data_IF_584455614845
#
_entry.id   IF_584455614845
#
_cell.length_a   1.000
_cell.length_b   1.000
_cell.length_c   1.000
_cell.angle_alpha   90.00
_cell.angle_beta   90.00
_cell.angle_gamma   90.00
#
_symmetry.space_group_name_H-M   'P 1'
#
loop_
_entity.id
_entity.type
_entity.pdbx_description
1 polymer ?
#
# COMPACT_ATOMS: atom_id res chain seq x y z
N UNK A 1 -12.78 16.54 -5.71
CA UNK A 1 -13.85 15.66 -5.48
C UNK A 1 -14.78 16.45 -3.95
N UNK A 2 -14.83 15.54 -2.42
CA UNK A 2 -15.13 16.13 -1.52
C UNK A 2 -15.08 16.90 -1.07
N UNK A 3 -13.93 18.22 -1.22
CA UNK A 3 -13.74 19.60 -0.95
C UNK A 3 -14.95 20.09 -1.74
N UNK A 4 -15.02 20.04 -3.16
CA UNK A 4 -16.41 20.28 -4.01
C UNK A 4 -17.80 19.98 -3.61
N UNK A 5 -17.73 18.77 -3.05
CA UNK A 5 -19.01 18.77 -2.53
C UNK A 5 -19.45 19.52 -1.44
N UNK A 6 -18.46 20.13 -0.59
CA UNK A 6 -18.93 21.01 0.77
C UNK A 6 -18.74 22.41 -0.08
N UNK A 7 -18.63 22.82 -1.00
CA UNK A 7 -18.39 23.89 -0.80
C UNK A 7 -17.22 24.87 -1.34
N UNK A 8 -16.22 23.78 -0.46
CA UNK A 8 -14.68 24.37 -0.14
C UNK A 8 -13.66 24.28 -1.28
N UNK A 9 -12.80 25.09 -1.39
CA UNK A 9 -11.52 25.19 -2.16
C UNK A 9 -10.78 24.22 -2.16
N UNK A 10 -10.30 23.92 -3.25
CA UNK A 10 -9.62 22.70 -3.45
C UNK A 10 -8.42 22.62 -4.57
N UNK A 11 -7.15 22.94 -4.12
CA UNK A 11 -6.14 23.14 -5.35
C UNK A 11 -5.06 21.84 -4.99
N UNK A 12 -5.45 20.78 -6.44
CA UNK A 12 -3.98 19.67 -6.09
C UNK A 12 -2.86 20.30 -7.11
N UNK A 13 -1.47 19.94 -6.63
CA UNK A 13 -0.54 19.77 -7.88
C UNK A 13 0.03 18.22 -7.59
N UNK A 14 -0.02 17.61 -8.69
CA UNK A 14 0.84 16.45 -8.87
C UNK A 14 2.46 16.39 -9.53
N UNK A 15 3.14 15.80 -8.44
CA UNK A 15 4.56 15.71 -9.06
C UNK A 15 5.30 14.34 -9.06
N UNK A 16 4.65 13.75 -10.24
CA UNK A 16 5.26 12.23 -11.10
C UNK A 16 6.85 12.35 -11.18
N UNK A 17 7.72 11.51 -10.93
CA UNK A 17 8.95 11.53 -11.52
C UNK A 17 9.11 10.62 -12.91
N UNK A 18 10.02 11.00 -13.65
CA UNK A 18 9.99 10.50 -15.21
C UNK A 18 10.02 9.05 -15.10
N UNK A 19 10.10 8.34 -14.00
CA UNK A 19 10.18 7.02 -14.40
C UNK A 19 8.71 6.57 -14.25
N UNK A 20 8.42 5.52 -14.87
CA UNK A 20 7.09 5.23 -15.45
C UNK A 20 7.07 3.82 -13.88
N UNK A 21 7.98 3.21 -13.48
CA UNK A 21 7.65 2.42 -12.47
C UNK A 21 8.93 2.59 -11.05
N UNK A 22 8.50 2.46 -9.85
CA UNK A 22 9.33 2.88 -8.97
C UNK A 22 10.07 3.96 -8.49
N UNK A 23 9.46 5.55 -9.16
CA UNK A 23 9.69 6.68 -9.00
C UNK A 23 8.66 7.25 -7.88
N UNK A 24 9.16 7.95 -6.95
CA UNK A 24 8.68 8.47 -6.16
C UNK A 24 7.70 9.84 -6.36
N UNK A 25 6.74 9.77 -6.21
CA UNK A 25 5.11 10.61 -6.35
C UNK A 25 4.93 11.39 -5.10
N UNK A 26 5.00 12.96 -5.47
CA UNK A 26 4.28 13.51 -4.22
C UNK A 26 3.18 14.30 -4.91
N UNK A 27 1.89 14.26 -3.94
CA UNK A 27 0.82 15.11 -4.73
C UNK A 27 0.44 16.32 -3.05
N UNK A 28 0.83 17.42 -3.93
CA UNK A 28 0.20 18.26 -2.75
C UNK A 28 -1.10 18.84 -2.86
N UNK A 29 -1.56 19.16 -1.66
CA UNK A 29 -3.38 19.42 -1.72
C UNK A 29 -3.65 20.48 -0.73
N UNK A 30 -4.56 21.26 -0.96
CA UNK A 30 -4.31 22.71 -0.44
C UNK A 30 -6.55 22.26 -0.24
N UNK A 31 -6.65 22.89 1.06
CA UNK A 31 -8.30 22.83 1.29
C UNK A 31 -8.01 24.07 1.83
N UNK A 32 -9.35 24.86 1.32
CA UNK A 32 -9.36 26.04 2.21
C UNK A 32 -11.05 26.57 2.16
N UNK A 33 -11.88 27.22 3.07
CA UNK A 33 -13.23 27.49 3.17
C UNK A 33 -13.57 27.68 1.78
N UNK A 34 -12.85 28.52 1.19
CA UNK A 34 -12.90 29.60 -0.09
C UNK A 34 -11.83 29.15 -1.19
N UNK A 35 -12.24 29.03 -2.13
CA UNK A 35 -11.15 28.98 -3.47
C UNK A 35 -10.46 29.57 -3.39
N UNK A 36 -10.81 31.23 -3.37
CA UNK A 36 -9.87 32.29 -3.16
C UNK A 36 -8.86 32.30 -2.01
N UNK A 37 -8.83 31.50 -0.94
CA UNK A 37 -8.05 31.15 -0.14
C UNK A 37 -6.81 30.88 -0.63
N UNK A 38 -6.90 30.12 -1.90
CA UNK A 38 -5.82 29.28 -2.19
C UNK A 38 -5.07 30.07 -3.35
N UNK A 39 -4.02 30.88 -2.73
CA UNK A 39 -3.30 31.66 -3.96
C UNK A 39 -2.00 31.00 -4.13
N UNK A 40 -1.54 29.66 -3.72
CA UNK A 40 -0.58 28.73 -3.85
C UNK A 40 -0.82 27.32 -3.83
N UNK A 41 -0.87 26.63 -5.22
CA UNK A 41 -0.96 25.40 -4.14
C UNK A 41 0.03 24.42 -3.86
N UNK A 42 1.04 24.42 -4.13
CA UNK A 42 2.66 24.29 -3.65
C UNK A 42 2.98 24.43 -2.10
N UNK A 43 2.63 23.46 -1.66
CA UNK A 43 3.45 23.49 0.25
C UNK A 43 4.66 23.37 -0.20
N UNK A 44 4.97 24.45 0.58
CA UNK A 44 6.68 24.72 1.25
C UNK A 44 7.06 24.15 2.42
N UNK A 45 8.38 24.56 2.28
CA UNK A 45 9.46 23.72 3.81
C UNK A 45 8.50 24.20 4.80
N UNK A 46 8.12 22.85 5.48
CA UNK A 46 7.62 23.25 7.03
C UNK A 46 5.94 23.37 7.04
N UNK A 47 5.43 23.63 5.72
CA UNK A 47 4.23 24.17 5.68
C UNK A 47 2.86 23.15 5.83
N UNK A 48 3.58 21.65 5.68
CA UNK A 48 2.16 20.54 5.79
C UNK A 48 1.88 20.69 6.57
N UNK A 49 0.28 20.73 7.43
CA UNK A 49 -0.43 19.80 8.35
C UNK A 49 -0.48 18.36 8.68
N UNK A 50 -0.98 17.98 7.66
CA UNK A 50 -0.82 16.54 7.43
C UNK A 50 -0.40 15.96 5.85
N UNK A 51 0.36 14.54 6.34
CA UNK A 51 1.39 13.31 5.53
C UNK A 51 0.35 12.12 5.21
N UNK A 52 0.32 11.91 4.16
CA UNK A 52 -0.75 10.85 4.33
C UNK A 52 0.55 9.94 3.49
N UNK A 53 1.45 9.18 3.92
CA UNK A 53 2.04 8.04 3.03
C UNK A 53 2.25 6.87 2.75
N UNK A 54 1.98 6.90 1.28
CA UNK A 54 1.63 5.25 0.76
C UNK A 54 3.04 4.14 0.80
N UNK A 55 4.24 5.10 0.91
CA UNK A 55 5.26 4.01 1.58
C UNK A 55 6.25 4.82 2.45
N UNK A 56 7.11 3.71 3.10
CA UNK A 56 8.11 4.43 4.27
C UNK A 56 9.23 4.99 3.62
N UNK A 57 9.78 4.34 1.97
CA UNK A 57 10.87 4.98 1.86
C UNK A 57 10.90 6.59 1.14
N UNK A 58 9.70 6.74 0.31
CA UNK A 58 8.89 8.31 0.01
C UNK A 58 8.81 9.21 1.11
N UNK A 59 8.04 8.50 2.21
CA UNK A 59 7.45 8.85 3.30
C UNK A 59 8.80 9.64 4.01
N UNK A 60 9.99 8.85 4.27
CA UNK A 60 11.07 9.20 5.11
C UNK A 60 12.33 10.06 4.16
N UNK A 61 11.72 10.41 2.55
CA UNK A 61 13.02 10.66 2.15
C UNK A 61 12.97 12.33 2.27
N UNK A 62 14.05 12.85 2.18
CA UNK A 62 14.60 14.37 2.46
C UNK A 62 13.14 15.38 1.81
N UNK A 63 12.95 15.17 0.64
CA UNK A 63 11.96 15.88 0.14
C UNK A 63 10.76 15.87 1.04
N UNK A 64 10.32 14.90 1.53
CA UNK A 64 8.84 15.04 2.13
C UNK A 64 9.37 15.40 3.61
N UNK A 65 10.27 15.38 4.10
CA UNK A 65 10.79 15.52 5.48
C UNK A 65 10.89 16.98 5.68
N UNK A 66 11.33 17.77 4.60
CA UNK A 66 11.23 19.35 4.44
C UNK A 66 10.07 20.05 4.80
N UNK A 67 9.23 19.15 4.05
CA UNK A 67 7.85 19.95 3.96
C UNK A 67 7.56 19.67 5.56
N UNK A 68 7.50 19.01 6.50
CA UNK A 68 7.21 18.27 7.70
C UNK A 68 7.96 19.33 8.80
N UNK A 69 6.77 19.91 9.88
CA UNK A 69 7.31 21.08 11.34
C UNK A 69 7.28 20.51 12.33
N UNK A 70 7.89 20.07 13.40
CA UNK A 70 7.55 19.89 14.66
C UNK A 70 5.85 20.89 15.37
N UNK A 71 5.46 20.28 15.82
CA UNK A 71 4.33 20.91 16.19
C UNK A 71 2.39 21.37 15.30
N UNK A 72 3.15 20.93 14.50
CA UNK A 72 2.33 21.41 13.19
C UNK A 72 1.81 19.95 12.32
N UNK A 73 2.71 19.29 11.81
CA UNK A 73 2.71 18.04 10.61
C UNK A 73 2.46 16.79 11.80
N UNK A 74 1.13 16.26 11.09
CA UNK A 74 0.90 14.97 11.64
C UNK A 74 1.44 13.86 10.18
N UNK A 75 1.25 13.04 10.86
CA UNK A 75 1.63 11.68 9.17
C UNK A 75 1.02 10.28 9.80
N UNK A 76 0.37 9.69 8.78
CA UNK A 76 -0.14 8.96 8.29
C UNK A 76 0.98 7.73 7.67
N UNK A 77 1.69 7.03 7.63
CA UNK A 77 2.29 6.55 6.99
C UNK A 77 2.15 4.86 6.78
N UNK A 78 2.26 4.35 5.32
CA UNK A 78 1.89 2.65 5.35
C UNK A 78 3.77 1.92 5.75
N UNK A 79 3.64 1.19 6.38
CA UNK A 79 4.88 0.65 6.59
C UNK A 79 5.23 -0.67 5.53
N UNK A 80 4.46 -0.15 4.60
CA UNK A 80 5.33 -1.07 3.49
C UNK A 80 6.66 -0.32 3.09
N UNK A 81 7.46 -1.22 2.58
CA UNK A 81 8.76 -1.38 2.18
C UNK A 81 8.44 -1.69 0.44
N UNK A 82 8.74 -0.33 -0.26
CA UNK A 82 8.35 -0.36 -1.66
C UNK A 82 10.48 -1.19 -2.12
N UNK A 83 10.31 -2.22 -2.72
CA UNK A 83 11.62 -2.78 -2.98
C UNK A 83 11.87 -1.72 -4.48
N UNK A 84 13.53 -1.15 -4.13
CA UNK A 84 13.70 -0.22 -4.68
C UNK A 84 14.35 -0.85 -6.05
N UNK A 85 15.05 0.00 -6.97
CA UNK A 85 16.19 -0.84 -7.87
C UNK A 85 17.59 -1.07 -7.25
N UNK A 86 17.81 -0.77 -6.31
CA UNK A 86 19.26 -0.65 -5.49
C UNK A 86 19.32 -2.50 -5.08
N UNK A 87 17.84 -3.05 -5.23
CA UNK A 87 17.49 -4.70 -4.96
C UNK A 87 18.18 -5.20 -5.70
N UNK A 88 17.83 -4.96 -7.21
CA UNK A 88 19.04 -5.58 -8.24
C UNK A 88 20.46 -5.59 -8.23
N UNK A 89 20.71 -4.61 -7.43
CA UNK A 89 22.70 -4.51 -7.27
C UNK A 89 22.73 -5.01 -6.45
N UNK A 90 22.23 -5.63 -5.53
CA UNK A 90 22.25 -5.63 -3.70
C UNK A 90 21.47 -6.45 -3.29
N UNK A 91 21.21 -8.12 -3.74
CA UNK A 91 20.44 -9.24 -3.02
C UNK A 91 20.33 -9.01 -1.63
N UNK A 92 21.46 -8.63 -0.96
CA UNK A 92 21.35 -8.81 0.78
C UNK A 92 21.03 -7.40 1.06
N UNK A 93 20.70 -6.71 0.11
CA UNK A 93 20.48 -5.37 0.46
C UNK A 93 18.95 -5.02 1.58
N UNK A 94 18.74 -4.70 2.54
CA UNK A 94 18.15 -4.56 3.95
C UNK A 94 17.68 -2.81 3.69
N UNK A 95 16.39 -2.57 3.63
CA UNK A 95 16.21 -1.20 3.46
C UNK A 95 15.80 -0.59 5.10
N UNK A 96 16.76 0.48 5.80
CA UNK A 96 17.32 0.26 7.05
C UNK A 96 15.63 1.05 7.46
N UNK A 97 14.24 0.38 7.73
CA UNK A 97 13.42 1.19 7.87
C UNK A 97 13.27 1.41 9.32
N UNK A 98 14.01 0.91 10.60
CA UNK A 98 13.76 1.42 11.98
C UNK A 98 14.68 3.03 11.57
N UNK A 99 15.57 3.24 10.82
CA UNK A 99 16.29 4.32 10.62
C UNK A 99 15.56 5.54 9.62
N UNK A 100 14.51 5.18 9.21
CA UNK A 100 13.39 5.96 8.25
C UNK A 100 12.00 5.91 9.20
N UNK A 101 11.77 5.23 9.99
CA UNK A 101 10.75 5.97 11.50
C UNK A 101 11.45 6.19 12.29
N UNK A 102 12.37 6.34 12.70
CA UNK A 102 13.45 7.20 13.63
C UNK A 102 13.82 8.72 12.86
N UNK A 103 13.66 9.08 11.64
CA UNK A 103 13.66 10.23 11.20
C UNK A 103 12.86 11.12 10.97
N UNK A 104 11.43 10.43 10.67
CA UNK A 104 10.17 10.76 11.30
C UNK A 104 10.10 10.90 12.12
N UNK A 105 10.17 10.18 13.28
CA UNK A 105 9.59 10.69 14.54
C UNK A 105 10.21 11.82 15.18
N UNK A 106 11.82 11.80 14.44
CA UNK A 106 12.47 13.07 15.15
C UNK A 106 12.13 14.42 14.83
N UNK A 107 11.68 14.33 13.33
CA UNK A 107 11.32 15.38 12.72
C UNK A 107 9.83 16.15 12.97
N UNK A 108 8.84 15.10 13.33
CA UNK A 108 7.67 15.67 13.80
C UNK A 108 7.12 15.58 15.49
N UNK A 109 7.85 14.09 15.93
CA UNK A 109 7.73 14.03 16.89
C UNK A 109 6.63 12.64 17.09
N UNK A 110 7.05 11.67 18.30
CA UNK A 110 6.75 10.47 18.02
C UNK A 110 4.98 10.42 18.62
N UNK A 111 4.63 11.24 19.07
CA UNK A 111 3.08 11.28 19.38
C UNK A 111 2.32 12.05 17.85
N UNK A 112 3.64 12.07 16.51
CA UNK A 112 2.70 12.56 15.50
C UNK A 112 2.65 11.98 14.37
N UNK A 113 3.31 10.86 14.65
CA UNK A 113 3.16 9.40 13.60
C UNK A 113 2.49 8.64 14.07
N UNK A 114 1.62 7.75 13.00
CA UNK A 114 0.46 6.83 13.21
C UNK A 114 1.72 5.94 11.86
N UNK A 115 1.78 4.43 11.89
CA UNK A 115 2.10 3.50 11.56
C UNK A 115 0.72 2.68 11.10
N UNK A 116 0.63 1.89 9.74
CA UNK A 116 -0.02 1.23 9.15
C UNK A 116 0.26 0.31 8.28
N UNK A 117 0.57 -1.21 8.43
CA UNK A 117 0.72 -2.00 7.17
C UNK A 117 -0.98 -1.96 6.58
N UNK A 118 -1.15 -1.38 5.44
CA UNK A 118 -2.55 -0.86 4.84
C UNK A 118 -2.14 -1.80 3.82
N UNK A 119 -1.15 -2.70 3.16
CA UNK A 119 -0.94 -3.22 2.19
C UNK A 119 -1.81 -5.09 3.16
N UNK A 120 -1.10 -5.15 3.90
CA UNK A 120 -1.30 -6.56 4.84
C UNK A 120 -3.14 -6.52 5.06
N UNK A 121 -3.46 -5.72 5.57
CA UNK A 121 -5.21 -5.17 5.72
C UNK A 121 -6.15 -5.09 4.24
N UNK A 122 -5.38 -4.97 3.42
CA UNK A 122 -6.07 -4.62 2.21
C UNK A 122 -6.36 -6.45 1.51
N UNK A 123 -4.77 -6.71 1.44
CA UNK A 123 -5.25 -8.16 0.55
C UNK A 123 -5.38 -8.89 1.56
N UNK A 124 -5.59 -9.09 3.01
CA UNK A 124 -6.66 -9.90 3.51
C UNK A 124 -7.80 -9.42 4.00
N UNK A 125 -8.31 -8.15 4.01
CA UNK A 125 -9.79 -8.42 4.22
C UNK A 125 -10.48 -8.12 2.85
N UNK A 126 -9.70 -7.38 1.56
CA UNK A 126 -10.44 -6.81 0.52
C UNK A 126 -9.82 -7.81 -0.75
N UNK A 127 -8.72 -8.90 -0.44
CA UNK A 127 -8.13 -9.98 -1.82
C UNK A 127 -7.28 -8.67 -2.04
N UNK A 128 -7.25 -7.82 -2.09
CA UNK A 128 -6.17 -6.56 -3.22
C UNK A 128 -5.26 -5.75 -2.61
N UNK A 129 -4.19 -5.30 -2.73
CA UNK A 129 -3.53 -4.13 -1.66
C UNK A 129 -3.75 -3.00 -2.58
N UNK A 130 -4.51 -3.15 -3.85
CA UNK A 130 -5.13 -1.51 -4.59
C UNK A 130 -5.56 -0.91 -3.67
N UNK A 131 -6.34 -1.07 -2.64
CA UNK A 131 -7.17 -0.03 -1.83
C UNK A 131 -6.31 -0.04 -0.54
N UNK A 132 -5.40 -0.51 -0.28
CA UNK A 132 -4.32 0.38 0.59
C UNK A 132 -4.35 1.76 0.56
N UNK A 133 -4.32 2.59 -0.21
CA UNK A 133 -4.66 3.87 -0.46
C UNK A 133 -5.64 4.78 0.23
N UNK A 134 -6.77 3.49 -0.20
CA UNK A 134 -8.12 3.84 0.88
C UNK A 134 -8.51 3.58 2.34
N UNK A 135 -7.63 2.93 2.74
CA UNK A 135 -7.22 2.41 3.62
C UNK A 135 -6.66 3.74 5.05
N UNK A 136 -5.26 4.22 4.18
CA UNK A 136 -4.54 5.52 4.73
C UNK A 136 -5.81 6.42 4.85
N UNK A 137 -6.38 6.55 3.65
CA UNK A 137 -7.54 7.75 3.92
C UNK A 137 -8.31 7.57 4.64
N UNK A 138 -8.91 6.68 5.09
CA UNK A 138 -9.77 6.32 6.45
C UNK A 138 -9.12 6.54 7.53
N UNK A 139 -8.14 6.00 7.76
CA UNK A 139 -7.17 6.25 9.26
C UNK A 139 -6.94 7.76 8.95
N UNK A 140 -6.42 8.54 8.38
CA UNK A 140 -6.53 10.37 8.30
C UNK A 140 -7.54 10.65 8.45
N UNK A 141 -8.16 10.47 8.29
CA UNK A 141 -9.92 10.84 8.50
C UNK A 141 -10.25 10.74 9.94
N UNK A 142 -10.20 9.32 10.39
CA UNK A 142 -10.21 9.24 11.97
C UNK A 142 -9.51 9.88 12.93
N UNK A 143 -8.16 9.89 12.26
CA UNK A 143 -7.15 10.61 12.85
C UNK A 143 -7.30 12.35 13.14
N UNK A 144 -8.76 12.52 12.43
CA UNK A 144 -9.01 14.48 12.47
C UNK A 144 -8.26 14.90 11.44
N UNK A 145 -7.24 14.59 10.83
CA UNK A 145 -6.31 14.94 10.00
C UNK A 145 -6.35 15.80 8.54
N UNK A 146 -7.90 15.49 8.33
CA UNK A 146 -8.50 15.80 7.36
C UNK A 146 -9.56 16.92 7.36
N UNK A 147 -9.75 17.92 7.18
CA UNK A 147 -10.79 19.12 7.10
C UNK A 147 -11.59 19.05 6.10
N UNK A 148 -12.42 18.02 5.96
CA UNK A 148 -13.49 17.02 5.21
C UNK A 148 -14.46 16.05 6.11
N UNK A 149 -15.89 16.13 5.97
CA UNK A 149 -16.87 15.51 6.45
C UNK A 149 -16.57 14.35 5.47
N UNK A 150 -17.80 13.27 6.54
CA UNK A 150 -17.25 11.37 6.32
C UNK A 150 -18.42 11.55 4.62
N UNK A 151 -19.41 11.92 4.96
CA UNK A 151 -20.04 11.75 3.90
C UNK A 151 -19.62 12.57 2.53
N UNK A 152 -18.94 13.28 2.62
CA UNK A 152 -18.62 14.07 1.42
C UNK A 152 -17.43 13.33 1.19
N UNK A 153 -16.56 12.57 1.76
CA UNK A 153 -15.62 11.64 1.30
C UNK A 153 -15.92 10.12 0.93
N UNK A 154 -17.09 10.08 1.17
CA UNK A 154 -17.90 8.28 0.90
C UNK A 154 -18.49 8.77 -0.66
N UNK A 155 -19.08 9.88 -1.02
CA UNK A 155 -19.67 10.71 -2.01
C UNK A 155 -18.41 10.47 -2.71
N UNK A 156 -17.41 10.78 -2.48
CA UNK A 156 -16.00 11.04 -3.85
C UNK A 156 -15.46 9.89 -4.40
N UNK A 157 -16.23 9.17 -3.12
CA UNK A 157 -15.74 7.48 -3.73
C UNK A 157 -17.03 6.61 -4.31
N UNK A 158 -17.88 6.92 -4.48
CA UNK A 158 -18.88 6.98 -5.10
C UNK A 158 -18.88 7.50 -6.60
N UNK A 159 -18.63 8.48 -6.73
CA UNK A 159 -18.78 9.32 -8.17
C UNK A 159 -17.34 9.11 -8.79
N UNK A 160 -16.19 8.28 -8.15
CA UNK A 160 -14.89 8.21 -8.92
C UNK A 160 -15.35 6.96 -9.59
N UNK A 161 -16.61 6.03 -9.28
CA UNK A 161 -16.62 4.51 -10.04
C UNK A 161 -15.83 3.88 -9.90
N UNK A 162 -15.07 3.84 -9.70
CA UNK A 162 -13.99 2.62 -9.25
C UNK A 162 -13.74 1.82 -8.44
N UNK A 163 -14.31 0.28 -8.27
CA UNK A 163 -14.43 -0.43 -6.90
C UNK A 163 -14.90 0.19 -6.33
N UNK A 164 -16.33 0.64 -6.11
CA UNK A 164 -16.82 1.36 -5.17
C UNK A 164 -16.82 0.78 -4.05
N UNK A 165 -17.73 -0.36 -3.88
CA UNK A 165 -17.66 -1.36 -2.57
C UNK A 165 -16.75 -1.73 -1.95
N UNK A 166 -15.49 -1.94 -2.79
CA UNK A 166 -14.26 -2.36 -1.78
C UNK A 166 -13.53 -0.95 -1.23
N UNK A 167 -13.37 0.42 -1.67
CA UNK A 167 -12.99 1.82 -1.78
C UNK A 167 -13.84 1.84 -0.38
N UNK A 168 -15.11 1.64 -0.46
CA UNK A 168 -15.96 1.95 0.60
C UNK A 168 -15.43 1.17 2.15
N UNK A 169 -15.54 0.13 1.72
CA UNK A 169 -14.91 -0.67 2.80
C UNK A 169 -13.79 -0.71 3.26
N UNK A 170 -12.54 -0.17 2.30
CA UNK A 170 -11.52 0.07 2.82
C UNK A 170 -11.10 1.33 3.64
N UNK A 171 -11.91 2.53 3.49
CA UNK A 171 -12.29 3.83 3.99
C UNK A 171 -12.50 3.02 5.34
N UNK A 172 -13.71 2.23 5.78
CA UNK A 172 -13.81 1.88 6.97
C UNK A 172 -13.23 0.95 7.98
N UNK A 173 -12.16 0.55 6.93
CA UNK A 173 -11.20 -0.54 7.58
C UNK A 173 -9.83 0.66 8.09
N UNK A 174 -9.70 1.42 7.45
CA UNK A 174 -8.57 2.63 7.91
C UNK A 174 -9.21 3.09 9.00
N UNK A 175 -10.38 3.30 9.08
CA UNK A 175 -11.57 4.38 10.18
C UNK A 175 -11.01 3.05 11.92
N UNK A 176 -11.60 1.82 11.75
CA UNK A 176 -11.85 1.09 11.85
C UNK A 176 -10.15 0.69 12.92
N UNK A 177 -8.93 0.96 12.15
CA UNK A 177 -8.06 0.82 12.55
C UNK A 177 -7.75 1.56 13.88
N UNK A 178 -7.85 3.07 13.67
CA UNK A 178 -7.76 4.27 14.60
C UNK A 178 -8.15 3.65 15.92
N UNK A 179 -9.76 2.66 15.67
CA UNK A 179 -10.53 3.19 17.07
C UNK A 179 -9.93 1.25 17.82
N UNK A 180 -9.35 -0.01 17.02
CA UNK A 180 -9.34 -0.72 17.24
C UNK A 180 -7.79 -1.28 16.70
N UNK A 181 -7.20 -0.94 17.23
CA UNK A 181 -5.44 -1.42 16.33
C UNK A 181 -5.48 -2.92 17.11
N UNK A 182 -5.57 -3.43 17.85
CA UNK A 182 -5.50 -4.71 18.35
C UNK A 182 -6.01 -5.88 17.49
N UNK A 183 -7.17 -5.42 17.00
CA UNK A 183 -8.45 -6.24 16.19
C UNK A 183 -7.31 -6.50 14.78
N UNK A 184 -6.38 -5.92 14.45
CA UNK A 184 -5.57 -6.44 13.36
C UNK A 184 -4.05 -6.85 13.79
N UNK A 185 -3.91 -6.94 14.93
CA UNK A 185 -2.56 -7.67 15.14
C UNK A 185 -2.93 -8.85 15.69
N UNK A 186 -4.06 -8.80 16.63
CA UNK A 186 -4.41 -10.56 17.13
C UNK A 186 -4.55 -11.85 15.88
N UNK A 187 -4.84 -11.01 14.84
CA UNK A 187 -4.24 -12.23 13.40
C UNK A 187 -2.86 -11.75 13.00
N UNK A 188 -1.87 -12.55 13.96
CA UNK A 188 -1.12 -12.80 13.35
C UNK A 188 -1.78 -14.03 12.60
N UNK A 189 -1.08 -13.65 10.96
CA UNK A 189 -1.58 -14.71 10.09
C UNK A 189 -0.77 -16.00 11.17
N UNK A 190 -1.87 -16.91 11.13
CA UNK A 190 -1.29 -18.41 11.72
C UNK A 190 -0.38 -18.00 10.30
N UNK A 191 1.23 -17.78 10.91
CA UNK A 191 2.17 -18.05 9.56
C UNK A 191 1.88 -19.73 8.78
N UNK A 192 1.25 -19.42 7.42
CA UNK A 192 0.43 -20.62 6.47
C UNK A 192 1.39 -21.45 6.73
N UNK A 193 1.21 -22.45 8.12
CA UNK A 193 1.93 -23.27 8.72
C UNK A 193 3.13 -23.49 7.61
N UNK A 194 4.26 -22.92 7.82
CA UNK A 194 5.43 -23.36 7.03
C UNK A 194 4.99 -24.34 5.83
N UNK A 195 4.23 -24.15 4.40
CA UNK A 195 3.56 -24.83 3.63
C UNK A 195 4.92 -25.74 3.75
N UNK A 196 4.45 -26.74 3.60
CA UNK A 196 5.85 -27.88 3.14
C UNK A 196 5.99 -27.68 2.00
N UNK A 197 7.30 -27.19 1.91
CA UNK A 197 7.67 -26.48 0.20
C UNK A 197 7.87 -27.81 -0.61
N UNK A 198 7.75 -28.65 -0.80
CA UNK A 198 7.96 -29.94 -0.58
C UNK A 198 7.61 -29.67 -2.39
N UNK A 199 7.86 -30.47 -3.45
CA UNK A 199 7.70 -30.24 -4.65
C UNK A 199 5.91 -30.74 -4.80
N UNK A 200 5.70 -31.60 -3.88
CA UNK A 200 4.43 -32.05 -4.06
C UNK A 200 2.93 -31.55 -3.68
N UNK A 201 3.65 -30.39 -2.93
CA UNK A 201 2.74 -29.50 -2.01
C UNK A 201 2.42 -28.41 -3.11
N UNK A 202 3.22 -27.55 -3.30
CA UNK A 202 3.61 -26.69 -4.62
C UNK A 202 2.85 -27.18 -6.00
N UNK A 203 3.53 -28.32 -6.13
CA UNK A 203 2.24 -28.94 -7.22
C UNK A 203 1.06 -29.33 -7.46
N UNK A 204 0.30 -29.61 -6.36
CA UNK A 204 -0.95 -30.22 -5.74
C UNK A 204 -1.59 -28.03 -5.59
N UNK A 205 -0.61 -27.36 -4.98
CA UNK A 205 -1.67 -26.41 -4.68
C UNK A 205 -1.65 -25.57 -6.13
N UNK A 206 -0.30 -25.43 -7.09
CA UNK A 206 -0.69 -24.89 -8.30
C UNK A 206 -1.56 -25.22 -9.36
N UNK A 207 -1.61 -26.78 -9.45
CA UNK A 207 -2.81 -27.11 -10.30
C UNK A 207 -4.15 -27.05 -9.74
N UNK A 208 -4.48 -27.03 -8.43
CA UNK A 208 -5.75 -27.01 -7.82
C UNK A 208 -6.31 -25.02 -8.45
N UNK A 209 -5.15 -24.34 -8.20
CA UNK A 209 -5.30 -22.85 -8.52
C UNK A 209 -5.30 -22.56 -10.54
N UNK A 210 -4.63 -23.63 -11.27
CA UNK A 210 -4.83 -23.49 -12.68
C UNK A 210 -5.76 -24.03 -13.09
N UNK A 211 -6.36 -24.92 -12.44
CA UNK A 211 -8.04 -25.79 -12.74
C UNK A 211 -9.04 -24.58 -12.82
N UNK A 212 -9.06 -23.56 -11.75
CA UNK A 212 -10.14 -22.80 -11.67
C UNK A 212 -9.73 -21.65 -12.34
N UNK A 213 -8.41 -21.37 -12.62
CA UNK A 213 -8.25 -19.85 -13.33
C UNK A 213 -8.67 -20.11 -14.83
N UNK A 214 -8.19 -21.39 -15.59
CA UNK A 214 -8.66 -21.54 -16.88
C UNK A 214 -9.69 -23.22 -17.10
N UNK A 215 -8.65 -24.08 -16.85
CA UNK A 215 -9.26 -24.80 -17.38
C UNK A 215 -8.13 -26.57 -16.40
N UNK A 216 -8.57 -27.47 -16.54
CA UNK A 216 -7.67 -28.97 -15.60
C UNK A 216 -6.73 -29.64 -17.20
N UNK A 217 -7.22 -28.99 -18.14
CA UNK A 217 -6.32 -29.32 -19.28
C UNK A 217 -4.58 -28.64 -19.03
N UNK A 218 -5.21 -27.38 -18.42
CA UNK A 218 -3.87 -26.36 -18.07
C UNK A 218 -2.78 -26.67 -16.95
N UNK A 219 -4.28 -27.53 -15.70
CA UNK A 219 -3.02 -27.96 -15.13
C UNK A 219 -2.73 -29.37 -14.95
N UNK A 220 -3.00 -30.09 -16.11
CA UNK A 220 -2.34 -31.24 -16.35
C UNK A 220 -1.16 -31.04 -17.93
N UNK A 221 -1.26 -30.00 -18.18
CA UNK A 221 -0.01 -29.43 -18.82
C UNK A 221 1.06 -29.08 -17.92
N UNK A 222 0.97 -28.15 -16.59
CA UNK A 222 1.92 -27.71 -16.01
C UNK A 222 1.91 -28.79 -14.80
N UNK A 223 1.97 -29.86 -14.34
CA UNK A 223 1.63 -31.10 -13.77
C UNK A 223 3.09 -31.84 -14.63
N UNK A 224 2.88 -32.30 -16.13
CA UNK A 224 3.47 -32.88 -16.85
C UNK A 224 4.96 -32.23 -16.83
N UNK A 225 4.53 -31.16 -16.99
CA UNK A 225 6.52 -30.36 -17.53
C UNK A 225 7.20 -29.99 -16.09
N UNK A 226 6.56 -29.96 -14.97
CA UNK A 226 7.06 -30.21 -13.84
C UNK A 226 7.86 -31.53 -13.53
N UNK A 227 6.91 -32.55 -13.43
CA UNK A 227 7.34 -33.56 -13.30
C UNK A 227 8.57 -34.37 -14.32
N UNK A 228 8.33 -33.82 -15.60
CA UNK A 228 9.53 -34.20 -16.33
C UNK A 228 10.53 -33.27 -15.80
N UNK A 229 11.04 -32.39 -15.32
CA UNK A 229 12.40 -31.57 -14.95
C UNK A 229 12.46 -32.34 -13.29
N UNK A 230 11.35 -32.96 -12.84
CA UNK A 230 11.92 -33.62 -11.43
C UNK A 230 12.59 -35.04 -11.53
N UNK A 231 12.08 -35.45 -12.87
CA UNK A 231 12.78 -36.80 -13.03
C UNK A 231 14.53 -36.17 -13.37
N UNK A 232 14.87 -35.18 -14.47
CA UNK A 232 15.80 -34.93 -14.46
C UNK A 232 17.18 -34.17 -13.20
N UNK A 233 16.28 -33.57 -12.31
CA UNK A 233 16.97 -33.39 -11.39
C UNK A 233 15.71 -32.86 -10.20
N UNK A 234 16.06 -33.15 -9.05
CA UNK A 234 14.83 -32.62 -8.03
C UNK A 234 15.10 -31.58 -7.39
N UNK A 235 15.86 -31.09 -7.62
CA UNK A 235 16.10 -29.74 -7.31
C UNK A 235 15.25 -28.27 -8.23
N UNK A 236 15.64 -28.82 -9.14
CA UNK A 236 14.89 -28.42 -10.45
C UNK A 236 13.93 -28.50 -10.58
N UNK A 237 13.08 -29.59 -10.41
CA UNK A 237 11.55 -29.84 -10.22
C UNK A 237 10.84 -28.90 -9.49
N UNK A 238 11.18 -29.06 -8.14
CA UNK A 238 10.92 -27.73 -7.43
C UNK A 238 11.07 -26.34 -8.01
N UNK A 239 12.23 -25.84 -8.77
CA UNK A 239 12.56 -24.32 -9.02
C UNK A 239 11.40 -24.15 -9.62
N UNK A 240 11.24 -24.99 -10.57
CA UNK A 240 10.44 -25.30 -12.22
C UNK A 240 8.80 -25.02 -11.79
N UNK A 241 8.63 -25.88 -10.50
CA UNK A 241 6.88 -25.66 -10.05
C UNK A 241 6.97 -24.32 -9.26
N UNK A 242 7.96 -23.63 -8.90
CA UNK A 242 7.98 -22.34 -8.08
C UNK A 242 7.76 -21.56 -9.17
N UNK A 243 8.62 -21.51 -10.14
CA UNK A 243 9.08 -20.35 -10.97
C UNK A 243 8.11 -20.36 -12.62
N UNK A 244 7.18 -21.26 -12.78
CA UNK A 244 6.73 -21.40 -14.38
C UNK A 244 5.22 -20.66 -13.91
N UNK A 245 5.16 -19.85 -14.77
CA UNK A 245 4.19 -18.33 -15.02
C UNK A 245 3.37 -18.86 -15.92
N UNK A 246 2.43 -18.02 -15.98
CA UNK A 246 0.92 -18.96 -17.28
C UNK A 246 1.50 -18.45 -18.84
N UNK A 247 2.85 -17.23 -18.65
CA UNK A 247 3.52 -17.28 -19.78
C UNK A 247 4.27 -18.49 -20.53
N UNK A 248 4.86 -19.36 -19.46
CA UNK A 248 5.81 -20.16 -20.04
C UNK A 248 4.58 -21.89 -20.12
N UNK A 249 3.64 -21.69 -19.99
CA UNK A 249 2.51 -22.79 -20.01
C UNK A 249 1.37 -23.19 -21.12
#
# INVERSE_FOLDING_TARGET
MASHIEGKGAGVMEMAGLAQKGGAVHIHCRIAENPEDISVVRVASGEAHTLIGGDLLVTAGDKTLSLLRRDRSKVVCNEMEAITGEFTRDTEFSLPSDGMKLALNAKVGPDSVQYIDANRISSKYLGDTIFSNTVLLGMAYQSKLLPLKRESLLEAIRLNGAAVDGNLLAFELGRYYVYQPNFFQETKVEDINEVDYTFESILAYRSKRLEGYQSKKLAKKYEQLCNKEKELNENLGSSVARGLSLIHI
#
